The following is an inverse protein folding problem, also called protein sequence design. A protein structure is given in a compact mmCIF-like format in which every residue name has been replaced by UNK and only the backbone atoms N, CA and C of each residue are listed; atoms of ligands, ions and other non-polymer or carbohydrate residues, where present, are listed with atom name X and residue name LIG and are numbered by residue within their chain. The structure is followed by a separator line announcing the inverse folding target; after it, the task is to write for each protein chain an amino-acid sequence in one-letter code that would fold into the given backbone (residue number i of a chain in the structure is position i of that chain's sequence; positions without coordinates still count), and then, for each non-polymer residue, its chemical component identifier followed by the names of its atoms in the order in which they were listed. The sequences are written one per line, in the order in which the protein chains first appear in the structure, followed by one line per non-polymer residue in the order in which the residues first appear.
data_IF_048402269505
#
_entry.id   IF_048402269505
#
_cell.length_a   1.000
_cell.length_b   1.000
_cell.length_c   1.000
_cell.angle_alpha   90.00
_cell.angle_beta   90.00
_cell.angle_gamma   90.00
#
_symmetry.space_group_name_H-M   'P 1'
#
loop_
_entity.id
_entity.type
_entity.pdbx_description
1 polymer ?
#
# COMPACT_ATOMS: atom_id res chain seq x y z
N UNK A 1 -59.03 -12.74 21.71
CA UNK A 1 -59.01 -12.74 20.55
C UNK A 1 -57.61 -12.45 19.55
N UNK A 2 -56.71 -12.55 19.33
CA UNK A 2 -56.06 -12.49 18.82
C UNK A 2 -55.70 -12.36 17.39
N UNK A 3 -55.94 -11.43 16.02
CA UNK A 3 -56.08 -11.66 15.22
C UNK A 3 -54.47 -11.10 14.57
N UNK A 4 -53.90 -12.57 14.32
CA UNK A 4 -52.47 -12.82 13.39
C UNK A 4 -52.68 -11.89 12.34
N UNK A 5 -51.20 -10.80 12.39
CA UNK A 5 -51.09 -10.76 10.59
C UNK A 5 -50.75 -11.25 9.37
N UNK A 6 -51.30 -11.58 8.47
CA UNK A 6 -50.50 -12.62 7.34
C UNK A 6 -49.20 -12.70 7.19
N UNK A 7 -49.00 -13.32 7.01
CA UNK A 7 -47.04 -13.23 6.44
C UNK A 7 -46.88 -13.12 5.08
N UNK A 8 -47.98 -12.94 4.41
CA UNK A 8 -48.05 -12.47 3.03
C UNK A 8 -47.72 -11.04 2.77
N UNK A 9 -47.68 -9.99 3.57
CA UNK A 9 -48.00 -8.48 3.34
C UNK A 9 -46.41 -8.16 3.12
N UNK A 10 -45.89 -8.40 3.22
CA UNK A 10 -44.11 -8.34 3.21
C UNK A 10 -43.69 -8.43 1.92
N UNK A 11 -44.14 -7.89 0.72
CA UNK A 11 -44.15 -8.37 -0.51
C UNK A 11 -43.73 -7.12 -0.64
N UNK A 12 -42.18 -6.81 -0.55
CA UNK A 12 -41.29 -5.80 -0.84
C UNK A 12 -41.36 -5.84 -2.16
N UNK A 13 -42.04 -4.68 -2.68
CA UNK A 13 -42.28 -4.56 -4.68
C UNK A 13 -40.59 -3.50 -4.19
N UNK A 14 -40.26 -4.88 -5.14
CA UNK A 14 -38.47 -4.62 -6.14
C UNK A 14 -39.35 -4.41 -7.17
N UNK A 15 -39.67 -3.41 -7.55
CA UNK A 15 -39.77 -2.60 -8.45
C UNK A 15 -38.32 -1.65 -9.20
N UNK A 16 -38.38 -2.32 -9.98
CA UNK A 16 -37.02 -2.08 -10.74
C UNK A 16 -37.21 -0.69 -11.31
N UNK A 17 -37.22 0.27 -10.17
CA UNK A 17 -36.22 1.79 -10.80
C UNK A 17 -35.55 2.17 -10.29
N UNK A 18 -34.31 2.31 -10.53
CA UNK A 18 -33.15 1.97 -10.32
C UNK A 18 -32.66 3.25 -9.72
N UNK A 19 -32.19 2.87 -8.14
CA UNK A 19 -31.09 4.33 -7.42
C UNK A 19 -31.94 4.83 -6.15
N UNK A 20 -33.03 4.59 -5.62
CA UNK A 20 -33.80 4.41 -4.34
C UNK A 20 -33.75 3.67 -3.73
N UNK A 21 -32.94 4.00 -2.08
CA UNK A 21 -33.70 3.03 -0.98
C UNK A 21 -33.51 3.67 0.51
N UNK A 22 -34.33 3.54 1.23
CA UNK A 22 -34.24 4.19 2.43
C UNK A 22 -33.84 3.13 3.50
N UNK A 23 -32.77 3.83 4.00
CA UNK A 23 -32.32 2.90 4.99
C UNK A 23 -33.51 3.31 6.31
N UNK A 24 -33.21 2.98 8.02
CA UNK A 24 -34.40 3.61 8.53
C UNK A 24 -33.96 5.28 9.07
N UNK A 25 -35.02 5.83 9.43
CA UNK A 25 -35.27 6.99 9.80
C UNK A 25 -35.82 8.06 8.74
N UNK A 26 -36.47 7.13 7.95
CA UNK A 26 -36.36 7.56 5.88
C UNK A 26 -35.35 9.03 5.79
N UNK A 27 -33.97 8.38 5.71
CA UNK A 27 -33.44 8.56 4.93
C UNK A 27 -33.56 7.66 3.70
N UNK A 28 -33.39 8.71 2.51
CA UNK A 28 -32.42 8.56 1.08
C UNK A 28 -31.73 8.24 0.79
N UNK A 29 -31.41 7.41 0.09
CA UNK A 29 -29.91 7.18 0.13
C UNK A 29 -29.74 6.59 -1.41
N UNK A 30 -28.92 7.58 -2.47
CA UNK A 30 -28.69 7.13 -3.60
C UNK A 30 -26.85 6.42 -3.52
N UNK A 31 -27.35 5.47 -4.44
CA UNK A 31 -25.68 4.76 -4.54
C UNK A 31 -24.93 5.26 -5.37
N UNK A 32 -23.82 5.03 -5.16
CA UNK A 32 -22.49 5.43 -5.99
C UNK A 32 -22.54 4.34 -7.10
N UNK A 33 -22.15 5.25 -8.21
CA UNK A 33 -22.47 4.57 -9.70
C UNK A 33 -21.14 3.73 -10.07
N UNK A 34 -20.19 3.74 -9.50
CA UNK A 34 -18.62 3.73 -10.09
C UNK A 34 -17.48 3.62 -8.46
N UNK A 35 -17.01 2.78 -8.71
CA UNK A 35 -15.74 2.40 -7.35
C UNK A 35 -15.20 3.59 -7.95
N UNK A 36 -14.58 4.11 -6.51
CA UNK A 36 -13.54 5.07 -6.06
C UNK A 36 -12.03 4.79 -6.98
N UNK A 37 -11.90 6.02 -7.35
CA UNK A 37 -10.77 6.48 -8.26
C UNK A 37 -9.73 6.73 -7.51
N UNK A 38 -8.57 6.04 -7.12
CA UNK A 38 -7.15 5.87 -6.53
C UNK A 38 -6.33 6.68 -7.43
N UNK A 39 -5.40 8.03 -7.13
CA UNK A 39 -4.32 8.28 -7.83
C UNK A 39 -2.89 8.28 -7.20
N UNK A 40 -1.61 7.85 -7.46
CA UNK A 40 -0.52 7.80 -6.93
C UNK A 40 -0.06 9.28 -7.44
N UNK A 41 0.46 9.46 -6.49
CA UNK A 41 1.29 10.94 -6.73
C UNK A 41 2.74 11.15 -7.59
N UNK A 42 3.17 9.42 -6.90
CA UNK A 42 4.93 9.38 -7.83
C UNK A 42 5.04 8.10 -8.06
N UNK A 43 5.42 8.25 -9.10
CA UNK A 43 5.22 7.57 -10.16
C UNK A 43 6.44 5.89 -9.75
N UNK A 44 7.56 6.23 -8.97
CA UNK A 44 8.64 5.20 -8.34
C UNK A 44 8.79 6.12 -7.00
N UNK A 45 8.87 4.78 -6.13
CA UNK A 45 8.73 4.89 -4.65
C UNK A 45 9.97 3.88 -4.08
N UNK A 46 10.70 4.86 -3.30
CA UNK A 46 12.16 3.97 -2.67
C UNK A 46 10.99 3.28 -0.70
N UNK A 47 12.14 2.69 -0.84
CA UNK A 47 11.45 2.47 0.78
C UNK A 47 11.26 3.19 1.83
N UNK A 48 12.81 4.11 1.56
CA UNK A 48 12.64 5.70 2.48
C UNK A 48 11.21 6.37 2.03
N UNK A 49 10.89 6.54 1.04
CA UNK A 49 9.53 7.52 0.94
C UNK A 49 8.39 6.77 1.44
N UNK A 50 7.43 8.65 1.24
CA UNK A 50 5.81 8.71 1.78
C UNK A 50 5.22 8.44 0.32
N UNK A 51 4.50 7.31 1.12
CA UNK A 51 3.74 6.92 -0.14
C UNK A 51 2.53 8.28 -0.22
N UNK A 52 2.24 8.80 -1.23
CA UNK A 52 1.18 9.90 -1.52
C UNK A 52 0.55 9.23 -1.97
N UNK A 53 -1.24 9.40 -2.41
CA UNK A 53 -2.49 8.99 -2.59
C UNK A 53 -3.41 9.25 -2.61
N UNK A 54 -4.61 9.69 -3.60
CA UNK A 54 -5.42 10.55 -3.31
C UNK A 54 -6.57 9.65 -3.99
N UNK A 55 -8.00 9.53 -3.29
CA UNK A 55 -8.78 8.88 -3.37
C UNK A 55 -10.35 9.67 -3.23
N UNK A 56 -11.04 9.41 -5.19
CA UNK A 56 -12.49 10.59 -5.00
C UNK A 56 -13.45 9.00 -4.92
N UNK A 57 -14.47 9.63 -4.51
CA UNK A 57 -16.24 8.46 -4.40
C UNK A 57 -16.33 9.02 -5.83
N UNK A 58 -17.73 7.88 -5.99
CA UNK A 58 -18.21 8.10 -6.92
C UNK A 58 -19.82 9.54 -6.07
N UNK A 59 -20.22 10.28 -6.98
CA UNK A 59 -21.57 11.32 -6.41
C UNK A 59 -22.39 10.27 -5.93
N UNK A 60 -23.11 10.21 -4.40
CA UNK A 60 -23.92 9.85 -3.91
C UNK A 60 -25.07 10.40 -3.15
N UNK A 61 -25.76 10.31 -2.64
CA UNK A 61 -26.41 10.83 -1.11
C UNK A 61 -26.65 9.81 -0.08
N UNK A 62 -26.62 10.11 0.90
CA UNK A 62 -25.92 10.96 1.87
C UNK A 62 -23.85 10.69 0.83
N UNK A 63 -23.26 12.00 1.26
CA UNK A 63 -21.64 11.98 0.72
C UNK A 63 -20.83 10.41 1.53
N UNK A 64 -20.32 10.23 0.26
CA UNK A 64 -19.54 8.33 0.76
C UNK A 64 -18.90 8.93 2.48
N UNK A 65 -18.56 7.94 2.80
CA UNK A 65 -17.31 7.57 3.55
C UNK A 65 -15.71 7.24 3.09
N UNK A 66 -15.15 7.88 3.02
CA UNK A 66 -13.84 6.88 2.47
C UNK A 66 -12.57 6.20 3.64
N UNK A 67 -12.55 5.53 3.49
CA UNK A 67 -11.50 5.00 4.44
C UNK A 67 -10.19 4.05 3.96
N UNK A 68 -9.10 4.14 4.64
CA UNK A 68 -7.52 3.79 3.30
C UNK A 68 -7.35 2.42 4.28
N UNK A 69 -6.65 1.79 3.80
CA UNK A 69 -6.21 0.43 3.75
C UNK A 69 -4.80 0.37 3.28
N UNK A 70 -3.95 -0.71 4.34
CA UNK A 70 -2.42 -0.88 3.50
C UNK A 70 -2.32 -2.29 3.81
N UNK A 71 -2.43 -3.02 2.69
CA UNK A 71 -2.50 -4.62 3.02
C UNK A 71 -3.80 -5.04 3.85
N UNK A 72 -4.35 -4.52 3.43
CA UNK A 72 -5.69 -4.85 4.45
C UNK A 72 -5.81 -4.12 5.81
N UNK A 73 -4.94 -4.10 6.61
CA UNK A 73 -5.02 -3.09 7.69
C UNK A 73 -5.55 -1.51 7.59
N UNK A 74 -6.00 -1.25 8.17
CA UNK A 74 -7.19 0.45 7.99
C UNK A 74 -5.54 1.08 8.45
N UNK A 75 -5.37 1.99 7.79
CA UNK A 75 -5.06 3.24 7.65
C UNK A 75 -5.14 4.50 9.36
N UNK A 76 -3.99 5.13 10.19
CA UNK A 76 -5.02 5.62 11.18
C UNK A 76 -5.34 7.18 10.79
N UNK A 77 -6.03 7.61 10.99
CA UNK A 77 -6.48 8.72 10.43
C UNK A 77 -6.00 9.97 10.35
N UNK A 78 -4.84 9.74 11.72
CA UNK A 78 -3.43 10.97 11.30
C UNK A 78 -3.09 10.99 10.21
N UNK A 79 -2.73 9.81 9.18
CA UNK A 79 -2.19 9.48 7.72
C UNK A 79 -2.94 9.89 7.25
N UNK A 80 -4.08 10.70 7.25
CA UNK A 80 -4.80 10.70 6.32
C UNK A 80 -5.73 11.95 6.13
N UNK A 81 -5.79 12.62 5.35
CA UNK A 81 -6.53 14.34 5.29
C UNK A 81 -7.36 14.22 4.56
N UNK A 82 -8.85 14.26 5.35
CA UNK A 82 -9.85 14.90 4.37
C UNK A 82 -10.24 15.85 3.87
N UNK A 83 -10.78 16.07 2.75
CA UNK A 83 -10.94 16.87 1.81
C UNK A 83 -12.26 17.92 1.93
N UNK A 84 -13.10 16.84 2.76
CA UNK A 84 -14.68 17.33 2.83
C UNK A 84 -14.88 17.00 1.61
N UNK A 85 -16.70 17.39 1.33
CA UNK A 85 -17.45 17.00 0.49
C UNK A 85 -17.84 18.32 -0.56
N UNK A 86 -17.57 17.22 -2.17
CA UNK A 86 -17.94 18.21 -2.87
C UNK A 86 -19.66 18.37 -2.93
N UNK A 87 -20.38 19.25 -3.49
CA UNK A 87 -21.63 19.30 -3.98
C UNK A 87 -20.92 19.03 -5.51
N UNK A 88 -21.67 18.26 -6.41
CA UNK A 88 -21.73 18.20 -7.75
C UNK A 88 -22.83 18.56 -8.70
N UNK A 89 -22.64 19.57 -9.54
CA UNK A 89 -24.11 20.13 -10.26
C UNK A 89 -24.32 18.62 -11.09
N UNK A 90 -24.95 17.87 -10.18
CA UNK A 90 -25.90 16.64 -10.47
C UNK A 90 -27.16 16.66 -9.45
N UNK A 91 -27.87 16.40 -10.00
CA UNK A 91 -29.26 16.31 -9.03
C UNK A 91 -30.04 14.89 -9.96
N UNK A 92 -30.39 14.21 -8.47
CA UNK A 92 -31.20 12.43 -8.87
C UNK A 92 -32.86 13.23 -8.55
N UNK A 93 -33.51 13.18 -8.98
CA UNK A 93 -34.82 13.50 -8.69
C UNK A 93 -34.77 15.24 -7.54
N UNK A 94 -34.15 15.87 -7.99
CA UNK A 94 -34.22 16.49 -7.38
C UNK A 94 -33.37 17.08 -6.29
N UNK A 95 -32.88 16.19 -5.78
CA UNK A 95 -31.82 15.58 -4.71
C UNK A 95 -30.37 15.85 -5.34
N UNK A 96 -29.25 17.09 -4.39
CA UNK A 96 -27.96 17.00 -5.08
C UNK A 96 -27.10 16.19 -4.73
N UNK A 97 -26.33 15.54 -4.91
CA UNK A 97 -25.69 14.53 -5.02
C UNK A 97 -23.69 14.92 -4.87
N UNK A 98 -23.12 14.34 -3.84
CA UNK A 98 -22.12 15.06 -3.13
C UNK A 98 -21.19 13.53 -3.68
N UNK A 99 -19.53 14.19 -3.63
CA UNK A 99 -18.48 13.40 -3.96
C UNK A 99 -17.87 13.25 -2.43
N UNK A 100 -16.67 12.81 -1.85
CA UNK A 100 -16.01 12.85 -0.85
C UNK A 100 -14.34 12.62 -1.48
N UNK A 101 -13.45 13.62 -0.82
CA UNK A 101 -12.04 13.34 -1.18
C UNK A 101 -11.33 13.30 -0.35
N UNK A 102 -9.97 12.21 -0.24
CA UNK A 102 -9.21 11.80 0.76
C UNK A 102 -8.15 11.76 0.23
N UNK A 103 -6.43 12.48 1.11
CA UNK A 103 -5.55 11.76 1.09
C UNK A 103 -5.05 11.15 1.76
N UNK A 104 -3.96 10.28 1.34
CA UNK A 104 -3.19 9.44 2.18
C UNK A 104 -1.81 9.73 1.96
N UNK A 105 -1.09 9.94 3.80
CA UNK A 105 -0.03 10.05 3.56
C UNK A 105 0.85 9.22 4.31
N UNK A 106 1.48 7.67 3.96
CA UNK A 106 2.01 7.16 5.13
C UNK A 106 4.08 6.78 4.19
N UNK A 107 4.07 6.66 5.44
CA UNK A 107 5.59 6.59 5.78
C UNK A 107 6.00 4.58 5.14
N UNK A 108 6.37 4.55 4.16
CA UNK A 108 6.88 3.47 3.72
C UNK A 108 7.85 2.68 4.79
N UNK A 109 8.63 3.49 5.25
CA UNK A 109 9.47 3.17 6.31
C UNK A 109 8.97 2.09 7.12
N UNK A 110 8.13 2.10 7.22
CA UNK A 110 7.44 1.43 8.52
C UNK A 110 6.49 -0.17 8.04
N UNK A 111 6.52 -0.50 6.76
CA UNK A 111 6.44 -1.44 6.07
C UNK A 111 7.36 -2.15 5.76
N UNK A 112 7.65 -3.69 6.18
CA UNK A 112 8.39 -4.42 5.82
C UNK A 112 8.23 -5.57 4.31
N UNK A 113 8.61 -4.76 2.92
CA UNK A 113 8.74 -4.94 2.45
C UNK A 113 9.16 -6.04 1.22
N UNK A 114 10.06 -7.09 2.03
CA UNK A 114 10.71 -8.40 1.37
C UNK A 114 9.43 -9.60 1.88
N UNK A 115 9.98 -10.04 0.18
CA UNK A 115 10.15 -9.80 -1.04
C UNK A 115 9.41 -9.30 -2.00
N UNK A 116 8.65 -9.49 -1.58
CA UNK A 116 7.60 -9.03 -2.68
C UNK A 116 7.40 -7.66 -3.50
N UNK A 117 8.00 -6.76 -2.91
CA UNK A 117 8.73 -5.19 -3.10
C UNK A 117 7.26 -4.31 -3.50
N UNK A 118 6.09 -4.51 -3.24
CA UNK A 118 4.58 -4.20 -3.24
C UNK A 118 4.04 -3.95 -1.96
N UNK A 119 3.18 -2.70 -2.32
CA UNK A 119 2.16 -2.26 -1.20
C UNK A 119 0.83 -2.13 -1.72
N UNK A 120 -0.18 -3.03 -1.40
CA UNK A 120 -1.40 -2.92 -1.78
C UNK A 120 -2.71 -1.86 -1.07
N UNK A 121 -2.95 -0.64 -1.85
CA UNK A 121 -3.25 0.32 -1.46
C UNK A 121 -4.79 0.17 -1.78
N UNK A 122 -5.97 0.30 -0.43
CA UNK A 122 -7.91 0.04 -1.06
C UNK A 122 -8.29 1.11 -0.31
N UNK A 123 -8.90 2.17 -1.31
CA UNK A 123 -9.83 3.01 -0.64
C UNK A 123 -10.96 2.25 -0.56
N UNK A 124 -12.13 2.18 0.15
CA UNK A 124 -13.09 1.75 0.78
C UNK A 124 -13.79 2.90 0.84
N UNK A 125 -15.15 3.03 0.74
CA UNK A 125 -16.15 4.38 -0.03
C UNK A 125 -17.89 3.27 0.48
N UNK A 126 -18.76 4.00 1.82
CA UNK A 126 -19.52 3.47 2.63
C UNK A 126 -20.74 4.04 2.73
N UNK A 127 -21.69 4.24 2.48
CA UNK A 127 -23.44 4.97 3.06
C UNK A 127 -23.62 4.25 3.56
N UNK A 128 -23.80 4.31 5.09
CA UNK A 128 -23.70 5.56 5.61
C UNK A 128 -22.01 5.53 6.06
N UNK A 129 -21.29 6.55 7.25
CA UNK A 129 -20.15 6.31 7.62
C UNK A 129 -19.99 5.41 9.22
N UNK A 130 -20.75 4.53 9.42
CA UNK A 130 -20.79 3.72 9.70
C UNK A 130 -21.76 2.42 9.83
N UNK A 131 -21.70 1.05 9.56
CA UNK A 131 -22.60 0.33 10.01
C UNK A 131 -23.48 0.49 11.15
N UNK A 132 -24.89 0.57 10.90
CA UNK A 132 -25.46 0.10 12.04
C UNK A 132 -25.09 -0.75 12.46
N UNK A 133 -25.83 -1.50 13.73
CA UNK A 133 -25.98 -2.81 14.10
C UNK A 133 -27.71 -2.95 13.82
N UNK A 134 -27.35 -4.01 12.98
CA UNK A 134 -28.68 -5.01 12.26
C UNK A 134 -28.34 -4.77 10.75
N UNK A 135 -28.04 -3.57 10.25
CA UNK A 135 -28.35 -3.24 8.53
C UNK A 135 -27.37 -3.20 8.08
N UNK A 136 -26.04 -2.98 8.58
CA UNK A 136 -24.51 -3.18 7.56
C UNK A 136 -24.69 -1.87 6.45
N UNK A 137 -23.86 -1.45 6.09
CA UNK A 137 -23.78 -0.66 4.81
C UNK A 137 -25.22 -0.29 3.75
N UNK A 138 -25.67 0.26 3.17
CA UNK A 138 -26.57 0.52 2.22
C UNK A 138 -25.96 0.24 1.09
N UNK A 139 -24.17 1.10 0.68
CA UNK A 139 -23.28 0.87 -0.30
C UNK A 139 -21.92 0.90 0.00
N UNK A 140 -21.47 -0.01 -0.41
CA UNK A 140 -20.11 -0.22 0.09
C UNK A 140 -19.26 -0.56 -1.44
N UNK A 141 -18.42 0.81 -1.71
CA UNK A 141 -17.51 0.33 -2.98
C UNK A 141 -16.11 0.38 -2.61
N UNK A 142 -15.19 -0.22 -3.09
CA UNK A 142 -13.79 -0.12 -2.92
C UNK A 142 -13.03 0.24 -4.17
N UNK A 143 -11.66 -0.18 -4.30
CA UNK A 143 -10.51 0.56 -5.55
C UNK A 143 -9.07 0.01 -4.27
N UNK A 144 -8.65 -1.00 -5.38
CA UNK A 144 -7.51 -1.80 -4.50
C UNK A 144 -6.33 -1.43 -6.04
N UNK A 145 -5.01 -0.59 -5.65
CA UNK A 145 -3.79 -0.28 -6.40
C UNK A 145 -2.72 -0.83 -5.89
N UNK A 146 -1.79 -1.60 -6.98
CA UNK A 146 -0.58 -2.48 -6.42
C UNK A 146 0.41 -1.06 -6.68
N UNK A 147 1.12 -0.65 -5.83
CA UNK A 147 2.26 0.28 -6.11
C UNK A 147 3.58 -1.07 -5.61
N UNK A 148 4.72 -0.43 -6.83
CA UNK A 148 5.75 -1.13 -6.86
C UNK A 148 6.76 -0.47 -5.76
N UNK A 149 7.85 -0.45 -5.17
CA UNK A 149 8.74 0.30 -4.40
C UNK A 149 10.04 -0.34 -4.70
N UNK A 150 10.73 0.48 -5.40
CA UNK A 150 11.84 -0.02 -6.00
C UNK A 150 13.40 0.13 -5.15
N UNK A 151 14.04 -0.12 -5.00
CA UNK A 151 15.05 -0.36 -4.24
C UNK A 151 16.28 0.71 -4.87
N UNK A 152 16.47 1.58 -4.33
CA UNK A 152 17.42 2.55 -4.49
C UNK A 152 18.89 1.94 -3.73
N UNK A 153 19.48 0.76 -4.69
CA UNK A 153 20.45 0.56 -4.08
C UNK A 153 21.57 1.81 -4.41
N UNK A 154 22.45 2.51 -2.82
CA UNK A 154 23.40 3.38 -3.20
C UNK A 154 24.55 2.55 -4.47
N UNK A 155 24.62 4.11 -4.99
CA UNK A 155 25.64 3.91 -6.31
C UNK A 155 26.58 3.00 -5.75
N UNK A 156 26.89 1.88 -6.42
CA UNK A 156 28.18 1.26 -5.75
C UNK A 156 29.46 2.15 -5.21
N UNK A 157 29.82 2.24 -4.40
CA UNK A 157 30.52 3.41 -3.74
C UNK A 157 32.16 2.44 -3.55
N UNK A 158 32.80 2.21 -4.73
CA UNK A 158 33.97 1.74 -5.23
C UNK A 158 34.96 2.57 -4.15
N UNK A 159 34.67 1.84 -3.07
CA UNK A 159 35.89 2.14 -2.09
C UNK A 159 37.17 1.74 -2.61
N UNK A 160 38.50 2.31 -2.87
CA UNK A 160 39.44 2.25 -3.46
C UNK A 160 39.85 0.92 -2.60
N UNK A 161 40.09 -0.41 -3.30
CA UNK A 161 40.68 -1.75 -2.63
C UNK A 161 41.91 -1.68 -2.71
N UNK A 162 42.82 -0.93 -0.95
CA UNK A 162 44.12 -1.04 -1.35
C UNK A 162 44.13 -1.70 -1.20
N UNK A 163 44.89 -2.89 -2.44
CA UNK A 163 45.44 -4.16 -2.45
C UNK A 163 46.82 -3.54 -1.94
N UNK A 164 47.32 -3.93 -0.84
CA UNK A 164 48.26 -4.23 -0.33
C UNK A 164 48.77 -5.67 -0.23
N UNK A 165 49.82 -5.58 -1.57
CA UNK A 165 50.15 -7.19 -2.11
C UNK A 165 51.63 -7.31 -1.16
N UNK A 166 51.48 -8.02 0.16
CA UNK A 166 52.17 -7.95 0.44
C UNK A 166 52.54 -9.85 1.00
N UNK A 167 51.95 -10.63 -0.55
CA UNK A 167 52.28 -12.16 -0.90
C UNK A 167 53.54 -12.07 -1.74
N UNK A 168 54.12 -11.43 -2.44
CA UNK A 168 55.06 -11.80 -3.59
C UNK A 168 56.53 -12.18 -2.91
N UNK A 169 56.59 -11.95 -1.80
CA UNK A 169 58.53 -11.90 -1.42
C UNK A 169 58.12 -13.41 -0.24
N UNK A 170 57.33 -14.18 0.56
CA UNK A 170 57.88 -15.12 1.04
C UNK A 170 58.54 -16.55 -0.09
N UNK A 171 57.72 -17.31 -1.23
CA UNK A 171 58.30 -18.03 -1.95
C UNK A 171 59.85 -17.66 -2.32
N UNK A 172 60.75 -16.76 -2.55
CA UNK A 172 61.91 -16.12 -3.15
C UNK A 172 62.67 -16.29 -1.80
N UNK A 173 62.01 -16.14 -0.72
CA UNK A 173 62.88 -15.94 0.52
C UNK A 173 63.50 -17.94 0.81
N UNK A 174 62.48 -18.40 0.62
CA UNK A 174 62.34 -20.35 1.01
C UNK A 174 63.07 -20.58 0.27
N UNK A 175 63.61 -20.50 -0.83
CA UNK A 175 64.77 -20.58 -2.02
C UNK A 175 66.15 -20.99 -1.94
N UNK A 176 66.38 -19.71 -1.19
CA UNK A 176 67.33 -19.23 -1.24
C UNK A 176 68.37 -19.81 0.12
N UNK A 177 67.31 -19.86 1.32
CA UNK A 177 67.39 -20.38 2.41
C UNK A 177 68.40 -21.62 1.97
N UNK A 178 67.41 -22.24 1.37
CA UNK A 178 67.46 -24.67 0.82
C UNK A 178 68.75 -24.58 -0.02
N UNK A 179 69.65 -23.43 -0.87
CA UNK A 179 70.18 -23.52 -1.77
C UNK A 179 71.98 -23.06 -0.87
N UNK A 180 71.77 -22.28 0.23
CA UNK A 180 72.89 -22.03 0.93
C UNK A 180 73.39 -23.20 1.60
N UNK A 181 72.51 -23.97 2.54
CA UNK A 181 71.94 -25.03 3.24
C UNK A 181 73.16 -26.19 2.42
N UNK A 182 72.34 -26.32 1.05
CA UNK A 182 73.04 -27.46 0.43
C UNK A 182 74.54 -27.05 -0.17
N UNK A 183 74.75 -25.83 -0.55
CA UNK A 183 76.27 -25.12 -0.92
C UNK A 183 77.16 -25.68 0.52
N UNK A 184 76.49 -25.60 1.92
CA UNK A 184 77.46 -25.56 3.03
C UNK A 184 77.95 -27.04 3.00
N UNK A 185 76.88 -28.20 3.17
CA UNK A 185 76.94 -29.74 3.08
C UNK A 185 78.27 -29.94 1.86
N UNK A 186 77.91 -29.58 0.85
CA UNK A 186 79.24 -29.75 -0.41
C UNK A 186 80.76 -29.39 0.06
N UNK A 187 80.60 -28.12 0.72
CA UNK A 187 82.04 -28.02 0.94
C UNK A 187 82.45 -28.08 2.01
N UNK A 188 81.34 -28.53 3.39
CA UNK A 188 81.93 -29.49 4.49
C UNK A 188 82.52 -31.25 3.90
N UNK A 189 81.70 -31.54 2.79
CA UNK A 189 82.58 -33.12 2.16
C UNK A 189 83.79 -32.68 1.30
N UNK A 190 83.69 -31.44 0.55
CA UNK A 190 85.33 -31.64 -0.28
C UNK A 190 86.36 -31.19 0.75
N UNK A 191 85.97 -30.68 2.14
CA UNK A 191 87.33 -30.24 2.90
C UNK A 191 87.06 -31.32 4.21
N UNK A 192 86.94 -32.51 4.14
CA UNK A 192 87.03 -34.16 4.92
C UNK A 192 87.76 -34.80 3.75
#
# INVERSE_FOLDING_TARGET
MMTAIDPHDIQFKKKHINTQYLINRNEIVFRQKFRPKIKIKHKKLSSSDQLEATCQSAPAHPAPHLTWFINNNKVDESLTTPYGTMKVHRHHHGIPLSMTNTSLHFPLTTLQLFPNRTVEITCLSTIPSYASMGEGFADIQNSTVTVNVVRIEPAPTQLPVKIVSSQLNLSARCHVERLLVILAIFLCHIYN
#
